data_IF_275963384470
#
_entry.id   IF_275963384470
#
_cell.length_a   1.000
_cell.length_b   1.000
_cell.length_c   1.000
_cell.angle_alpha   90.00
_cell.angle_beta   90.00
_cell.angle_gamma   90.00
#
_symmetry.space_group_name_H-M   'P 1'
#
loop_
_entity.id
_entity.type
_entity.pdbx_description
1 polymer ?
#
# COMPACT_ATOMS: atom_id res chain seq x y z
N UNK A 1 11.02 7.42 19.45
CA UNK A 1 11.97 8.43 19.09
C UNK A 1 11.13 9.50 18.53
N UNK A 2 10.80 8.91 17.11
CA UNK A 2 10.49 9.92 15.96
C UNK A 2 9.06 10.84 16.59
N UNK A 3 7.72 9.96 17.12
CA UNK A 3 6.57 10.41 17.41
C UNK A 3 6.91 11.34 18.09
N UNK A 4 7.20 11.02 19.86
CA UNK A 4 7.73 12.19 20.55
C UNK A 4 8.52 13.21 19.95
N UNK A 5 9.50 13.69 19.26
CA UNK A 5 9.84 14.79 19.05
C UNK A 5 9.12 15.68 18.24
N UNK A 6 8.46 14.70 17.35
CA UNK A 6 7.15 15.88 16.36
C UNK A 6 6.09 16.16 17.35
N UNK A 7 5.86 15.11 18.58
CA UNK A 7 4.72 15.50 19.71
C UNK A 7 4.91 16.81 20.11
N UNK A 8 6.60 16.91 20.65
CA UNK A 8 6.79 18.25 21.00
C UNK A 8 7.05 19.51 20.37
N UNK A 9 7.40 19.45 19.06
CA UNK A 9 7.27 20.11 18.22
C UNK A 9 5.81 20.51 18.01
N UNK A 10 4.63 19.94 17.89
CA UNK A 10 3.24 20.37 17.93
C UNK A 10 3.04 21.23 19.32
N UNK A 11 2.88 20.81 20.75
CA UNK A 11 3.50 21.50 21.40
C UNK A 11 3.85 22.66 21.26
N UNK A 12 5.13 22.63 21.17
CA UNK A 12 5.81 24.50 20.80
C UNK A 12 5.25 25.11 19.95
N UNK A 13 4.66 24.68 18.98
CA UNK A 13 3.58 25.25 17.88
C UNK A 13 2.58 25.61 18.73
N UNK A 14 1.93 25.34 19.04
CA UNK A 14 0.77 26.18 19.53
C UNK A 14 0.92 26.79 20.88
N UNK A 15 2.10 26.49 21.78
CA UNK A 15 1.95 27.64 22.70
C UNK A 15 2.89 28.81 22.83
N UNK A 16 3.26 28.83 21.55
CA UNK A 16 4.35 29.60 21.10
C UNK A 16 5.72 29.12 21.67
N UNK A 17 7.16 29.45 20.86
CA UNK A 17 8.39 29.20 21.41
C UNK A 17 8.82 29.91 22.98
N UNK A 18 8.51 31.16 23.20
CA UNK A 18 9.00 31.97 24.43
C UNK A 18 7.96 31.10 25.27
N UNK A 19 6.52 30.96 25.23
CA UNK A 19 6.31 30.16 26.67
C UNK A 19 6.85 28.62 26.58
N UNK A 20 6.99 27.75 25.53
CA UNK A 20 7.58 26.82 25.58
C UNK A 20 8.89 26.49 26.74
N UNK A 21 9.87 27.84 25.98
CA UNK A 21 11.33 27.74 26.59
C UNK A 21 11.18 27.95 27.74
N UNK A 22 10.26 28.97 28.36
CA UNK A 22 10.17 29.36 30.04
C UNK A 22 9.69 28.26 30.57
N UNK A 23 8.42 27.24 30.05
CA UNK A 23 7.80 26.44 30.92
C UNK A 23 8.74 25.06 31.10
N UNK A 24 10.09 24.73 29.92
CA UNK A 24 10.80 24.02 30.02
C UNK A 24 12.09 24.11 30.78
N UNK A 25 12.19 25.24 31.07
CA UNK A 25 13.64 26.05 32.04
C UNK A 25 13.40 25.25 33.39
N UNK A 26 11.94 25.71 33.54
CA UNK A 26 11.05 25.59 34.56
C UNK A 26 11.33 24.21 35.17
N UNK A 27 11.15 22.94 34.58
CA UNK A 27 10.84 21.82 34.59
C UNK A 27 12.79 21.66 34.72
N UNK A 28 13.65 21.88 33.96
CA UNK A 28 14.40 21.73 34.10
C UNK A 28 15.27 22.23 35.46
N UNK A 29 14.92 23.32 36.05
CA UNK A 29 15.30 24.17 37.36
C UNK A 29 14.48 23.26 38.53
N UNK A 30 13.31 22.59 38.42
CA UNK A 30 12.85 21.85 39.66
C UNK A 30 13.38 20.29 39.57
N UNK A 31 13.66 19.75 38.60
CA UNK A 31 14.27 18.58 38.30
C UNK A 31 15.35 17.95 38.27
N UNK A 32 16.19 19.12 38.04
CA UNK A 32 17.55 18.64 38.02
C UNK A 32 17.99 18.41 39.24
N UNK A 33 19.16 17.09 38.80
CA UNK A 33 19.70 15.78 40.20
C UNK A 33 18.23 15.40 40.58
N UNK A 34 17.31 15.10 40.01
CA UNK A 34 16.22 14.09 40.47
C UNK A 34 15.77 12.97 39.15
N UNK A 35 15.13 12.36 39.86
CA UNK A 35 14.16 11.08 38.11
C UNK A 35 13.05 11.68 38.10
N UNK A 36 12.67 12.19 37.06
CA UNK A 36 11.18 13.04 37.24
C UNK A 36 10.72 12.06 35.91
N UNK A 37 9.02 11.44 36.37
CA UNK A 37 8.67 10.70 35.55
C UNK A 37 7.63 11.88 34.52
N UNK A 38 7.14 11.40 33.63
CA UNK A 38 6.24 11.72 32.72
C UNK A 38 4.96 12.84 33.41
N UNK A 39 4.78 12.51 34.08
CA UNK A 39 3.61 13.17 35.11
C UNK A 39 3.86 14.47 35.24
N UNK A 40 5.60 14.33 36.21
CA UNK A 40 6.00 15.51 37.11
C UNK A 40 6.67 16.52 35.63
N UNK A 41 6.52 16.42 34.37
CA UNK A 41 6.46 17.28 33.24
C UNK A 41 5.38 17.81 32.58
N UNK A 42 4.39 16.88 32.81
CA UNK A 42 3.26 17.21 32.61
C UNK A 42 2.54 18.63 33.80
N UNK A 43 2.70 18.16 34.75
CA UNK A 43 2.34 19.45 36.05
C UNK A 43 3.09 20.38 36.10
N UNK A 44 4.64 20.57 35.30
CA UNK A 44 5.36 21.52 35.25
C UNK A 44 4.64 22.51 34.09
N UNK A 45 4.15 21.64 32.66
CA UNK A 45 4.21 22.49 31.62
C UNK A 45 2.78 23.22 31.66
N UNK A 46 1.62 22.81 32.61
CA UNK A 46 0.14 22.80 32.40
C UNK A 46 0.15 24.32 33.86
N UNK A 47 1.30 23.75 34.90
CA UNK A 47 1.57 24.74 35.77
C UNK A 47 1.84 26.46 34.97
N UNK A 48 2.58 26.29 34.71
CA UNK A 48 3.58 27.19 33.88
C UNK A 48 2.45 27.80 32.27
N UNK A 49 2.12 27.01 31.51
CA UNK A 49 1.43 27.45 30.39
C UNK A 49 -0.52 27.89 30.64
N UNK A 50 -0.98 27.14 31.73
CA UNK A 50 -2.23 27.51 32.91
C UNK A 50 -3.13 26.95 31.90
N UNK A 51 -2.65 25.72 30.69
CA UNK A 51 -3.66 24.89 29.71
C UNK A 51 -3.91 23.64 30.09
N UNK A 52 -4.65 22.74 29.61
CA UNK A 52 -4.87 21.36 30.19
C UNK A 52 -4.45 20.92 29.15
N UNK A 53 -3.08 19.52 29.23
CA UNK A 53 -2.41 19.05 28.01
C UNK A 53 -2.80 18.08 28.01
N UNK A 54 -3.28 17.13 28.42
CA UNK A 54 -4.25 16.13 28.03
C UNK A 54 -4.11 14.90 26.54
N UNK A 55 -4.30 16.10 25.94
CA UNK A 55 -4.30 16.15 24.30
C UNK A 55 -2.89 15.21 24.06
N UNK A 56 -2.03 15.94 24.68
CA UNK A 56 -1.07 15.53 24.39
C UNK A 56 -0.11 14.50 25.22
N UNK A 57 -0.42 14.01 26.50
CA UNK A 57 0.46 13.38 27.42
C UNK A 57 -0.65 11.89 27.47
N UNK A 58 -2.07 12.31 27.37
CA UNK A 58 -2.78 10.26 27.03
C UNK A 58 -2.95 10.93 25.81
N UNK A 59 -2.80 11.28 25.13
CA UNK A 59 -3.24 11.38 23.27
C UNK A 59 -2.17 10.73 22.43
N UNK A 60 -0.86 11.69 22.54
CA UNK A 60 0.02 11.30 21.91
C UNK A 60 1.26 10.36 23.10
N UNK A 61 1.38 10.53 23.64
CA UNK A 61 2.61 10.01 24.47
C UNK A 61 2.08 8.50 25.11
N UNK A 62 0.87 8.61 25.69
CA UNK A 62 0.51 7.05 26.51
C UNK A 62 -0.50 6.43 25.27
N UNK A 63 -0.60 7.19 24.18
CA UNK A 63 -1.46 6.30 23.61
C UNK A 63 -1.39 5.94 22.25
N UNK A 64 -1.78 4.95 21.49
CA UNK A 64 -2.20 4.83 19.66
C UNK A 64 -2.90 5.69 19.65
N UNK A 65 -3.53 6.54 19.66
CA UNK A 65 -4.33 7.49 19.21
C UNK A 65 -4.06 8.30 18.42
N UNK A 66 -4.72 8.08 17.10
CA UNK A 66 -4.26 8.85 15.80
C UNK A 66 -5.19 10.68 16.03
N UNK A 67 -4.38 11.44 15.62
CA UNK A 67 -4.57 13.17 15.32
C UNK A 67 -4.79 12.99 13.80
N UNK A 68 -6.12 13.57 13.42
CA UNK A 68 -6.61 13.55 12.28
C UNK A 68 -7.77 14.53 12.24
N UNK A 69 -7.52 15.90 11.18
CA UNK A 69 -8.58 17.12 11.19
C UNK A 69 -8.48 17.56 9.67
N UNK A 70 -9.88 17.20 9.46
CA UNK A 70 -10.29 17.26 7.68
C UNK A 70 -11.08 19.08 7.99
N UNK A 71 -10.47 19.22 6.66
CA UNK A 71 -12.00 20.50 6.37
C UNK A 71 -13.38 20.15 5.80
N UNK A 72 -14.62 20.05 6.42
CA UNK A 72 -15.66 19.66 5.98
C UNK A 72 -16.21 20.62 4.75
N UNK A 73 -16.04 21.82 4.76
CA UNK A 73 -16.49 23.06 3.88
C UNK A 73 -15.99 24.35 4.32
N UNK A 74 -15.70 25.66 3.89
CA UNK A 74 -15.87 27.01 4.11
C UNK A 74 -17.01 27.59 3.12
N UNK A 75 -17.20 28.77 3.76
CA UNK A 75 -18.59 29.51 3.85
C UNK A 75 -18.35 30.59 3.77
N UNK A 76 -18.38 31.68 3.58
CA UNK A 76 -18.82 33.40 3.59
C UNK A 76 -19.67 33.51 4.04
N UNK A 77 -19.67 34.01 5.26
CA UNK A 77 -21.36 34.76 6.08
C UNK A 77 -20.64 35.86 6.58
N UNK A 78 -21.55 37.02 6.62
CA UNK A 78 -21.77 38.05 7.78
C UNK A 78 -19.75 38.79 7.77
N UNK A 79 -19.34 38.46 6.30
CA UNK A 79 -17.78 39.45 6.29
C UNK A 79 -16.74 38.31 7.86
N UNK A 80 -17.09 37.51 7.24
CA UNK A 80 -16.21 36.38 8.40
C UNK A 80 -16.18 35.03 7.59
N UNK A 81 -15.07 34.21 7.95
CA UNK A 81 -15.22 32.60 7.06
C UNK A 81 -15.62 31.76 8.22
N UNK A 82 -16.41 30.63 7.70
CA UNK A 82 -17.45 29.74 8.35
C UNK A 82 -16.75 28.50 8.31
N UNK A 83 -15.50 27.94 8.86
CA UNK A 83 -14.94 26.83 8.26
C UNK A 83 -15.43 25.50 9.40
N UNK A 84 -16.17 24.58 8.44
CA UNK A 84 -16.58 23.23 9.08
C UNK A 84 -15.54 22.13 8.96
N UNK A 85 -14.49 22.22 10.33
CA UNK A 85 -13.65 21.46 10.64
C UNK A 85 -14.04 19.97 11.51
N UNK A 86 -13.56 18.56 11.22
CA UNK A 86 -14.09 17.75 11.54
C UNK A 86 -12.62 16.49 12.14
N UNK A 87 -12.75 16.65 13.50
CA UNK A 87 -11.79 15.49 14.18
C UNK A 87 -12.31 14.13 13.89
N UNK A 88 -11.64 13.54 13.19
CA UNK A 88 -11.97 12.16 12.34
C UNK A 88 -10.36 11.22 13.35
N UNK A 89 -10.19 11.83 13.78
CA UNK A 89 -8.89 10.64 15.18
C UNK A 89 -9.79 10.86 16.34
N UNK A 90 -9.14 10.43 16.90
CA UNK A 90 -9.41 9.98 18.86
C UNK A 90 -8.59 11.48 19.89
N UNK A 91 -7.64 12.09 19.11
CA UNK A 91 -6.89 12.98 19.64
C UNK A 91 -7.74 14.33 19.53
N UNK A 92 -8.13 15.24 20.59
CA UNK A 92 -8.87 16.46 21.14
C UNK A 92 -7.84 17.38 20.91
N UNK A 93 -6.76 17.50 19.83
CA UNK A 93 -5.67 18.31 20.25
C UNK A 93 -5.98 19.91 19.38
N UNK A 94 -5.21 20.39 20.00
CA UNK A 94 -5.13 21.88 18.94
C UNK A 94 -4.83 21.90 18.07
N UNK A 95 -5.85 22.83 17.04
CA UNK A 95 -5.41 22.33 15.35
C UNK A 95 -5.04 24.18 14.70
N UNK A 96 -3.83 24.10 14.09
CA UNK A 96 -3.85 25.34 12.53
C UNK A 96 -4.58 24.92 11.37
N UNK A 97 -5.35 26.65 11.30
CA UNK A 97 -5.39 26.57 9.79
C UNK A 97 -5.03 27.51 9.17
N UNK A 98 -4.51 27.88 8.02
CA UNK A 98 -3.99 28.67 6.92
C UNK A 98 -4.62 29.11 6.11
N UNK A 99 -4.89 29.89 5.59
CA UNK A 99 -5.11 30.85 4.62
C UNK A 99 -4.19 31.28 3.39
N UNK A 100 -4.69 30.89 2.43
CA UNK A 100 -4.12 31.81 0.94
C UNK A 100 -4.77 32.43 0.67
N UNK A 101 -4.05 33.26 -0.06
CA UNK A 101 -4.40 34.20 -1.75
C UNK A 101 -3.23 34.46 -2.40
N UNK A 102 -3.49 33.98 -3.71
CA UNK A 102 -2.41 34.25 -4.20
C UNK A 102 -1.45 32.79 -4.65
N UNK A 103 -1.39 31.64 -3.93
CA UNK A 103 -0.78 30.99 -3.66
C UNK A 103 0.57 30.98 -2.40
N UNK A 104 0.35 32.12 -1.97
CA UNK A 104 1.05 32.68 -0.76
C UNK A 104 0.55 32.25 0.84
N UNK A 105 0.89 31.83 1.78
CA UNK A 105 0.44 31.97 3.18
C UNK A 105 -0.01 33.44 3.52
N UNK A 106 -1.55 33.75 3.80
CA UNK A 106 -1.60 34.64 4.37
C UNK A 106 -1.73 35.31 5.94
N UNK A 107 -2.58 34.12 6.44
CA UNK A 107 -2.82 33.84 7.95
C UNK A 107 -2.88 32.34 8.39
N UNK A 108 -2.69 32.37 9.74
CA UNK A 108 -2.56 31.18 10.86
C UNK A 108 -3.34 31.80 11.75
N UNK A 109 -4.72 30.55 11.66
CA UNK A 109 -4.99 30.91 13.62
C UNK A 109 -5.15 29.23 13.67
N UNK A 110 -4.74 29.44 15.22
CA UNK A 110 -4.99 28.09 15.68
C UNK A 110 -6.38 27.88 16.88
N UNK A 111 -6.74 27.14 16.38
CA UNK A 111 -8.14 26.56 17.72
C UNK A 111 -7.63 25.64 18.84
N UNK A 112 -8.49 25.87 19.65
CA UNK A 112 -8.42 24.32 20.32
C UNK A 112 -8.73 23.16 20.11
N UNK A 113 -8.34 22.10 20.55
CA UNK A 113 -8.86 20.76 20.48
C UNK A 113 -10.63 20.22 20.45
N UNK A 114 -11.14 19.72 19.93
CA UNK A 114 -12.65 19.40 19.70
C UNK A 114 -12.80 17.97 19.14
N UNK A 115 -13.92 17.18 19.46
CA UNK A 115 -14.34 16.18 19.24
C UNK A 115 -15.51 16.49 17.87
N UNK A 116 -15.84 15.61 17.23
CA UNK A 116 -16.31 15.65 16.36
C UNK A 116 -16.05 16.74 15.13
N UNK A 117 -17.65 17.51 14.47
CA UNK A 117 -17.20 18.29 13.53
C UNK A 117 -18.08 19.69 14.44
N UNK A 118 -17.42 20.65 14.42
CA UNK A 118 -17.66 22.17 14.69
C UNK A 118 -17.36 23.55 13.26
N UNK A 119 -18.55 24.10 13.55
CA UNK A 119 -17.87 25.21 12.67
C UNK A 119 -17.27 26.30 13.55
N UNK A 120 -16.14 26.97 12.79
CA UNK A 120 -15.15 27.35 13.53
C UNK A 120 -15.47 28.67 12.85
N UNK A 121 -15.12 30.22 13.01
CA UNK A 121 -15.08 31.15 12.54
C UNK A 121 -13.63 31.49 12.55
N UNK A 122 -13.24 32.13 11.12
CA UNK A 122 -11.73 32.28 10.64
C UNK A 122 -12.04 34.04 10.28
N UNK A 123 -11.18 34.63 10.11
CA UNK A 123 -11.23 36.00 10.25
C UNK A 123 -11.53 36.25 8.20
N UNK A 124 -12.34 37.49 8.00
CA UNK A 124 -12.27 37.97 7.28
C UNK A 124 -11.08 37.95 5.87
N UNK A 125 -11.46 37.87 4.71
CA UNK A 125 -10.39 37.96 3.98
C UNK A 125 -10.54 37.10 2.19
N UNK A 126 -9.91 37.99 1.46
CA UNK A 126 -10.36 37.25 0.39
C UNK A 126 -9.18 35.59 -0.21
N UNK A 127 -9.74 35.10 0.85
CA UNK A 127 -8.67 33.84 0.40
C UNK A 127 -9.33 32.48 -0.71
N UNK A 128 -8.33 32.16 -1.53
CA UNK A 128 -8.38 30.85 -2.49
C UNK A 128 -8.04 29.32 -2.01
N UNK A 129 -8.01 29.62 -1.17
CA UNK A 129 -7.54 28.15 -0.26
C UNK A 129 -7.29 28.35 0.74
N UNK A 130 -7.92 27.07 2.14
CA UNK A 130 -7.59 26.99 3.82
C UNK A 130 -6.95 25.33 3.74
N UNK A 131 -6.01 25.07 4.46
CA UNK A 131 -5.20 24.16 4.55
C UNK A 131 -5.08 24.26 6.56
N UNK A 132 -5.44 22.96 7.22
CA UNK A 132 -5.14 22.34 7.96
C UNK A 132 -4.00 22.74 8.05
N UNK A 133 -2.66 23.22 8.98
CA UNK A 133 -1.67 22.86 9.41
C UNK A 133 -0.54 22.55 8.10
N UNK A 134 -0.40 23.74 7.26
CA UNK A 134 0.37 24.36 6.20
C UNK A 134 1.67 23.92 6.46
N UNK A 135 2.62 24.08 7.73
CA UNK A 135 3.83 24.15 8.56
C UNK A 135 3.95 23.01 8.61
N UNK A 136 3.08 21.69 8.66
CA UNK A 136 3.49 20.49 9.16
C UNK A 136 3.57 20.20 10.49
N UNK A 137 3.80 21.16 11.23
CA UNK A 137 3.91 21.01 12.65
C UNK A 137 2.86 19.74 13.44
N UNK A 138 1.70 19.69 13.28
CA UNK A 138 1.21 18.56 13.20
C UNK A 138 1.24 17.31 13.73
N UNK A 139 1.02 16.23 14.48
CA UNK A 139 0.55 14.93 13.77
C UNK A 139 -0.36 14.04 13.22
N UNK A 140 -0.60 15.42 12.57
CA UNK A 140 -1.82 15.05 11.59
C UNK A 140 -1.43 13.59 10.44
N UNK A 141 -2.38 12.29 10.64
CA UNK A 141 -2.17 10.91 9.55
C UNK A 141 -2.53 11.11 8.51
N UNK A 142 -3.57 11.50 8.20
CA UNK A 142 -3.90 11.93 6.67
C UNK A 142 -4.47 13.11 6.55
N UNK A 143 -3.11 14.05 5.91
CA UNK A 143 -2.60 15.39 5.38
C UNK A 143 -3.77 15.72 4.26
N UNK A 144 -4.14 14.76 3.41
CA UNK A 144 -5.41 15.08 2.37
C UNK A 144 -6.55 14.99 2.55
N UNK A 145 -7.45 15.10 3.78
CA UNK A 145 -8.61 15.94 4.18
C UNK A 145 -8.48 17.15 4.33
N UNK A 146 -7.13 17.57 4.53
CA UNK A 146 -6.89 18.57 5.27
C UNK A 146 -6.88 20.07 4.45
N UNK A 147 -7.27 20.32 2.85
CA UNK A 147 -7.20 21.36 2.19
C UNK A 147 -8.72 21.40 1.27
N UNK A 148 -9.15 23.05 1.62
CA UNK A 148 -10.01 22.94 1.11
C UNK A 148 -10.11 24.62 0.31
N UNK A 149 -10.53 24.53 -1.23
CA UNK A 149 -10.44 25.35 -2.24
C UNK A 149 -12.22 25.75 -2.58
N UNK A 150 -12.45 27.06 -2.14
CA UNK A 150 -13.60 27.76 -2.43
C UNK A 150 -14.03 27.53 -4.02
N UNK A 151 -14.96 27.62 -4.24
CA UNK A 151 -15.44 27.96 -5.74
C UNK A 151 -15.00 27.02 -7.13
N UNK A 152 -14.18 26.07 -6.51
CA UNK A 152 -13.75 25.23 -7.57
C UNK A 152 -14.73 24.02 -7.73
N UNK A 153 -14.39 23.32 -8.96
CA UNK A 153 -15.18 22.14 -8.90
C UNK A 153 -15.02 20.60 -8.05
N UNK A 154 -13.48 20.48 -7.95
CA UNK A 154 -13.08 19.80 -6.84
C UNK A 154 -11.96 20.46 -5.66
N UNK A 155 -13.23 21.20 -4.59
CA UNK A 155 -12.74 21.88 -3.69
C UNK A 155 -11.78 20.89 -2.50
N UNK A 156 -12.20 20.18 -2.50
CA UNK A 156 -11.39 19.12 -1.37
C UNK A 156 -10.27 18.82 -2.19
N UNK A 157 -9.98 18.52 -2.98
CA UNK A 157 -8.69 17.83 -4.00
C UNK A 157 -7.47 18.72 -3.76
N UNK A 158 -6.32 18.31 -3.84
CA UNK A 158 -5.17 19.69 -3.82
C UNK A 158 -4.95 19.57 -5.34
N UNK A 159 -4.52 21.10 -5.95
CA UNK A 159 -3.70 21.32 -6.80
C UNK A 159 -3.03 19.53 -7.70
N UNK A 160 -3.06 19.47 -9.14
CA UNK A 160 -2.44 18.20 -9.68
C UNK A 160 -1.39 18.92 -9.65
N UNK A 161 -0.49 17.68 -9.78
CA UNK A 161 1.27 17.97 -9.80
C UNK A 161 1.48 16.52 -10.48
N UNK A 162 2.28 17.26 -11.28
CA UNK A 162 3.39 15.78 -12.60
C UNK A 162 4.90 15.64 -12.02
N UNK A 163 4.63 14.49 -11.35
CA UNK A 163 6.70 14.73 -10.97
C UNK A 163 7.20 13.51 -11.30
N UNK A 164 8.41 14.67 -11.67
CA UNK A 164 9.61 13.26 -12.75
C UNK A 164 10.31 12.63 -11.04
N UNK A 165 9.95 11.09 -10.82
CA UNK A 165 10.86 10.49 -10.39
C UNK A 165 10.80 10.44 -8.22
N UNK A 166 9.72 11.10 -8.97
CA UNK A 166 9.09 11.42 -7.21
C UNK A 166 8.68 10.47 -6.71
N UNK A 167 9.05 9.59 -5.37
CA UNK A 167 9.32 8.78 -4.34
C UNK A 167 8.12 9.03 -3.47
N UNK A 168 8.41 9.74 -2.87
CA UNK A 168 7.58 10.30 -1.54
C UNK A 168 6.08 11.20 -1.71
N UNK A 169 5.24 10.85 -1.23
CA UNK A 169 3.70 11.35 -1.09
C UNK A 169 3.98 13.01 -0.89
N UNK A 170 3.52 13.80 -1.60
CA UNK A 170 3.39 15.23 -1.16
C UNK A 170 1.82 15.71 -0.67
N UNK A 171 1.70 15.84 0.54
CA UNK A 171 0.64 15.99 1.56
C UNK A 171 -0.06 17.92 0.38
N UNK A 172 0.92 18.11 0.00
CA UNK A 172 0.37 19.31 -0.50
C UNK A 172 -0.39 19.63 -2.05
N UNK A 173 0.10 18.45 -2.84
CA UNK A 173 -0.49 18.03 -4.12
C UNK A 173 -0.93 16.79 -4.63
N UNK A 174 -1.93 16.75 -5.52
CA UNK A 174 -2.24 15.34 -5.57
C UNK A 174 -0.97 15.16 -6.96
N UNK A 175 -0.01 13.95 -6.47
CA UNK A 175 1.00 13.90 -7.14
C UNK A 175 0.77 12.60 -8.38
N UNK A 176 0.89 13.03 -9.51
CA UNK A 176 1.49 11.70 -10.64
C UNK A 176 3.04 11.55 -10.48
N UNK A 177 3.09 10.76 -9.95
CA UNK A 177 4.59 10.35 -10.69
C UNK A 177 4.90 9.44 -11.44
N UNK A 178 5.82 9.96 -12.39
CA UNK A 178 6.60 9.03 -13.86
C UNK A 178 7.75 8.74 -13.51
N UNK A 179 8.35 7.95 -13.72
CA UNK A 179 9.35 6.93 -13.52
C UNK A 179 9.66 6.17 -14.77
N UNK A 180 10.88 6.12 -15.26
CA UNK A 180 11.62 5.32 -16.56
C UNK A 180 11.95 4.21 -16.07
N UNK A 181 11.18 3.08 -16.59
CA UNK A 181 11.43 1.42 -16.66
C UNK A 181 11.75 0.88 -17.61
N UNK A 182 12.83 -0.29 -17.26
CA UNK A 182 13.69 -0.91 -18.52
C UNK A 182 13.16 -2.23 -17.98
N UNK A 183 13.52 -2.99 -18.66
CA UNK A 183 13.41 -4.58 -18.44
C UNK A 183 13.63 -5.61 -19.73
N UNK A 184 14.28 -6.61 -19.69
CA UNK A 184 14.15 -7.23 -20.59
C UNK A 184 13.72 -9.16 -20.37
N UNK A 185 12.84 -9.82 -21.69
CA UNK A 185 13.30 -10.97 -21.36
C UNK A 185 13.21 -11.51 -22.68
N UNK A 186 13.23 -12.94 -22.82
CA UNK A 186 13.11 -13.64 -23.90
C UNK A 186 12.47 -13.14 -25.74
N UNK A 187 10.94 -12.97 -24.70
CA UNK A 187 10.36 -12.87 -25.93
C UNK A 187 10.14 -11.32 -26.57
N UNK A 188 10.29 -10.33 -25.35
CA UNK A 188 9.88 -8.98 -25.99
C UNK A 188 11.13 -8.24 -26.08
N UNK A 189 12.18 -9.14 -25.85
CA UNK A 189 13.57 -8.48 -26.04
C UNK A 189 14.17 -7.33 -24.73
N UNK A 190 14.60 -6.37 -25.68
CA UNK A 190 14.59 -5.59 -24.94
C UNK A 190 13.86 -4.76 -24.53
N UNK A 191 13.35 -3.90 -22.92
CA UNK A 191 11.77 -3.47 -23.21
C UNK A 191 12.36 -2.10 -22.06
N UNK A 192 11.49 -0.97 -22.47
CA UNK A 192 11.92 0.25 -21.97
C UNK A 192 10.15 0.89 -22.25
N UNK A 193 10.12 1.62 -21.34
CA UNK A 193 8.93 2.62 -21.01
C UNK A 193 8.60 3.16 -19.66
N UNK A 194 7.37 3.48 -19.20
CA UNK A 194 7.20 4.27 -17.83
C UNK A 194 6.74 3.69 -17.12
N UNK A 195 6.52 4.12 -15.81
CA UNK A 195 6.09 3.15 -14.58
C UNK A 195 4.96 5.10 -13.93
N UNK A 196 3.99 4.46 -13.66
CA UNK A 196 3.26 5.90 -13.18
C UNK A 196 2.69 5.45 -12.16
N UNK A 197 2.83 6.07 -11.08
CA UNK A 197 2.39 6.09 -9.77
C UNK A 197 1.86 6.88 -8.23
N UNK A 198 1.26 6.91 -7.39
CA UNK A 198 1.23 7.99 -6.51
C UNK A 198 1.86 7.82 -5.59
N UNK A 199 2.87 7.09 -5.36
CA UNK A 199 4.05 7.59 -4.45
C UNK A 199 4.22 6.11 -3.66
N UNK A 200 5.68 5.38 -3.66
CA UNK A 200 5.98 4.37 -3.18
C UNK A 200 5.91 4.20 -1.55
N UNK A 201 6.42 5.61 -0.74
CA UNK A 201 6.42 5.44 1.05
C UNK A 201 6.18 6.99 1.19
N UNK A 202 5.12 7.04 2.29
CA UNK A 202 4.70 5.63 3.01
C UNK A 202 3.50 5.07 2.11
N UNK A 203 3.35 3.97 3.09
CA UNK A 203 1.96 2.71 2.68
C UNK A 203 0.58 3.59 2.70
N UNK A 204 -0.26 3.69 1.85
CA UNK A 204 -1.61 4.65 1.99
C UNK A 204 -2.57 3.53 1.90
N UNK A 205 -3.90 4.57 2.14
CA UNK A 205 -5.40 3.85 1.60
C UNK A 205 -5.41 3.61 0.42
N UNK A 206 -4.76 4.17 -0.47
CA UNK A 206 -4.94 3.52 -2.15
C UNK A 206 -3.56 3.95 -2.57
N UNK A 207 -3.04 2.68 -3.50
CA UNK A 207 -1.80 2.85 -4.00
C UNK A 207 -2.19 2.66 -5.26
N UNK A 208 -1.98 3.09 -6.37
CA UNK A 208 -1.17 2.25 -8.13
C UNK A 208 0.00 2.47 -8.18
N UNK A 209 -0.05 1.35 -9.01
CA UNK A 209 1.65 1.55 -9.82
C UNK A 209 0.99 0.98 -11.62
N UNK A 210 1.10 1.82 -12.03
CA UNK A 210 0.98 1.20 -13.25
C UNK A 210 1.77 1.17 -14.60
N UNK A 211 2.42 0.43 -15.30
CA UNK A 211 3.74 0.21 -15.90
C UNK A 211 3.60 -0.31 -17.21
N UNK A 212 3.80 0.36 -18.57
CA UNK A 212 3.98 0.18 -19.90
C UNK A 212 5.41 0.22 -20.35
N UNK A 213 5.78 -0.68 -21.44
CA UNK A 213 6.94 -0.79 -21.69
C UNK A 213 6.58 -1.44 -22.73
N UNK A 214 7.60 -0.61 -23.80
CA UNK A 214 7.29 -1.03 -25.24
C UNK A 214 8.70 -2.43 -25.31
N UNK A 215 8.42 -3.49 -26.05
CA UNK A 215 9.01 -4.74 -26.62
C UNK A 215 9.85 -4.32 -27.90
N UNK A 216 11.17 -4.08 -27.74
CA UNK A 216 12.15 -3.86 -29.39
C UNK A 216 12.23 -5.44 -30.04
N UNK A 217 11.96 -6.54 -29.73
CA UNK A 217 11.54 -7.71 -30.38
C UNK A 217 9.74 -7.72 -30.91
N UNK A 218 9.73 -7.83 -30.29
CA UNK A 218 7.55 -8.59 -30.42
C UNK A 218 7.27 -7.29 -30.92
N UNK A 219 7.76 -5.79 -30.39
CA UNK A 219 6.91 -4.81 -30.78
C UNK A 219 5.42 -4.40 -30.00
N UNK A 220 5.67 -5.67 -29.30
CA UNK A 220 4.21 -5.22 -28.43
C UNK A 220 4.29 -4.24 -26.98
N UNK A 221 3.33 -3.98 -26.64
CA UNK A 221 3.82 -3.04 -25.22
C UNK A 221 3.41 -3.88 -23.79
N UNK A 222 4.54 -4.84 -22.97
CA UNK A 222 3.80 -5.30 -22.01
C UNK A 222 3.66 -4.52 -20.77
N UNK A 223 2.89 -4.78 -20.43
CA UNK A 223 1.97 -3.92 -18.60
C UNK A 223 2.17 -4.56 -17.84
N UNK A 224 2.24 -4.12 -16.49
CA UNK A 224 2.12 -4.17 -14.97
C UNK A 224 1.30 -3.41 -14.27
N UNK A 225 0.15 -4.04 -13.62
CA UNK A 225 -0.33 -2.61 -13.42
C UNK A 225 -0.57 -3.72 -11.43
N UNK A 226 -0.92 -2.46 -10.45
CA UNK A 226 -1.38 -2.79 -9.22
C UNK A 226 -2.12 -1.72 -8.95
N UNK A 227 -2.99 -2.22 -8.42
CA UNK A 227 -4.17 -1.32 -7.32
C UNK A 227 -4.47 -1.94 -6.23
N UNK A 228 -3.93 -1.25 -5.03
CA UNK A 228 -4.36 -1.49 -3.79
C UNK A 228 -5.01 -0.21 -3.22
N UNK A 229 -6.08 -1.00 -1.88
CA UNK A 229 -6.92 -0.47 -1.06
C UNK A 229 -6.12 -0.64 0.04
N UNK A 230 -5.75 -0.36 1.27
CA UNK A 230 -5.20 -0.60 2.35
C UNK A 230 -6.46 -0.01 3.38
N UNK A 231 -7.06 -0.74 4.45
CA UNK A 231 -7.35 -0.36 5.69
C UNK A 231 -6.63 -0.74 6.96
N UNK A 232 -6.79 0.07 7.52
CA UNK A 232 -6.03 0.05 9.08
C UNK A 232 -6.71 0.13 10.20
N UNK A 233 -7.48 -1.31 10.20
CA UNK A 233 -8.46 -0.82 11.69
C UNK A 233 -8.05 -0.45 12.81
N UNK A 234 -8.81 0.35 13.71
CA UNK A 234 -8.68 0.90 14.96
C UNK A 234 -8.25 -0.32 16.02
N UNK A 235 -8.65 -1.30 15.56
CA UNK A 235 -8.84 -2.58 16.79
C UNK A 235 -7.40 -2.98 16.96
N UNK A 236 -6.90 -3.50 18.21
CA UNK A 236 -5.47 -4.56 18.60
C UNK A 236 -5.39 -5.12 17.67
N UNK A 237 -6.35 -6.12 16.92
CA UNK A 237 -6.28 -7.35 16.13
C UNK A 237 -5.43 -7.55 14.71
N UNK A 238 -6.10 -5.99 13.84
CA UNK A 238 -5.59 -6.06 12.27
C UNK A 238 -5.24 -5.00 12.29
N UNK A 239 -3.96 -4.90 12.24
CA UNK A 239 -2.95 -4.45 11.35
C UNK A 239 -2.76 -3.77 10.19
N UNK A 240 -3.02 -3.95 9.32
CA UNK A 240 -3.74 -3.84 7.72
C UNK A 240 -4.48 -5.03 6.99
N UNK A 241 -5.21 -4.59 6.45
CA UNK A 241 -6.48 -5.32 5.64
C UNK A 241 -5.92 -4.62 4.06
N UNK A 242 -5.54 -5.46 3.32
CA UNK A 242 -5.57 -5.28 1.30
C UNK A 242 -6.23 -5.82 0.88
N UNK A 243 -6.81 -5.00 0.04
CA UNK A 243 -7.48 -5.03 -1.26
C UNK A 243 -6.99 -5.01 -2.56
N UNK A 244 -6.55 -6.03 -3.65
CA UNK A 244 -5.77 -5.57 -4.32
C UNK A 244 -6.20 -6.39 -5.28
N UNK A 245 -5.58 -5.79 -6.91
CA UNK A 245 -5.52 -6.16 -8.21
C UNK A 245 -4.39 -5.77 -8.60
N UNK A 246 -3.64 -6.85 -8.92
CA UNK A 246 -2.53 -7.19 -10.13
C UNK A 246 -2.23 -7.48 -11.48
N UNK A 247 -2.54 -6.76 -12.16
CA UNK A 247 -2.60 -7.73 -13.77
C UNK A 247 -1.01 -7.29 -14.41
N UNK A 248 -0.98 -8.32 -14.94
CA UNK A 248 0.36 -8.30 -16.27
C UNK A 248 0.07 -8.68 -17.44
N UNK A 249 1.14 -8.39 -18.59
CA UNK A 249 0.94 -8.97 -19.76
C UNK A 249 1.99 -8.87 -20.20
N UNK A 250 2.99 -9.83 -21.02
CA UNK A 250 3.99 -10.26 -21.94
C UNK A 250 3.72 -11.44 -23.01
N UNK A 251 4.63 -10.99 -24.12
CA UNK A 251 4.64 -12.23 -25.14
C UNK A 251 5.66 -13.27 -24.64
N UNK A 252 4.46 -14.07 -25.13
CA UNK A 252 5.00 -15.60 -24.11
C UNK A 252 5.73 -16.51 -25.44
N UNK A 253 5.37 -16.69 -27.02
CA UNK A 253 6.04 -17.22 -27.81
C UNK A 253 6.12 -16.77 -28.90
N UNK A 254 6.96 -16.62 -30.04
CA UNK A 254 6.90 -16.05 -31.37
C UNK A 254 6.57 -17.70 -31.99
N UNK A 255 5.52 -17.75 -32.78
CA UNK A 255 5.62 -18.96 -33.81
C UNK A 255 5.76 -18.06 -35.23
N UNK A 256 6.73 -19.16 -35.99
CA UNK A 256 6.78 -18.87 -37.60
C UNK A 256 6.05 -19.91 -38.08
N UNK A 257 4.59 -19.18 -38.64
CA UNK A 257 3.82 -20.18 -39.24
C UNK A 257 4.37 -20.56 -40.78
N UNK A 258 4.80 -21.43 -41.27
CA UNK A 258 4.93 -21.37 -43.20
C UNK A 258 4.00 -21.92 -43.48
N UNK A 259 2.95 -22.71 -43.52
CA UNK A 259 1.59 -23.07 -43.46
C UNK A 259 0.52 -22.48 -43.58
N UNK A 260 0.02 -20.89 -43.91
CA UNK A 260 -0.94 -20.36 -44.32
C UNK A 260 -1.29 -20.09 -45.84
N UNK A 261 -2.96 -19.55 -45.81
CA UNK A 261 -3.35 -19.74 -47.33
C UNK A 261 -2.93 -18.09 -47.72
N UNK A 262 -2.02 -17.33 -47.15
CA UNK A 262 -1.28 -15.77 -47.07
C UNK A 262 -0.46 -15.61 -47.07
N UNK A 263 0.60 -17.25 -46.89
CA UNK A 263 1.85 -17.31 -46.82
C UNK A 263 2.65 -17.29 -45.33
N UNK A 264 4.06 -17.19 -45.49
CA UNK A 264 4.91 -17.37 -43.90
C UNK A 264 4.17 -16.09 -43.08
N UNK A 265 3.50 -16.74 -41.46
CA UNK A 265 3.04 -15.31 -40.37
C UNK A 265 3.75 -15.87 -39.49
N UNK A 266 4.32 -14.68 -38.77
CA UNK A 266 4.86 -14.78 -37.31
C UNK A 266 3.95 -14.23 -36.74
N UNK A 267 3.26 -15.50 -35.34
CA UNK A 267 2.56 -14.95 -34.53
C UNK A 267 2.84 -15.06 -33.31
N UNK A 268 3.25 -13.82 -32.30
CA UNK A 268 2.75 -13.59 -31.40
C UNK A 268 1.76 -13.85 -30.06
N UNK A 269 1.85 -15.39 -29.54
CA UNK A 269 1.16 -15.39 -28.23
C UNK A 269 1.17 -14.15 -26.83
N UNK A 270 0.18 -13.58 -26.80
CA UNK A 270 0.12 -12.97 -25.68
C UNK A 270 -0.41 -14.16 -24.49
N UNK A 271 0.71 -13.29 -22.98
CA UNK A 271 0.43 -14.35 -21.54
C UNK A 271 -0.24 -13.65 -21.08
N UNK A 272 -1.44 -13.14 -20.33
CA UNK A 272 -1.98 -12.16 -19.41
C UNK A 272 -2.20 -13.06 -18.38
N UNK A 273 -2.18 -12.34 -16.96
CA UNK A 273 -2.76 -12.56 -15.67
C UNK A 273 -3.13 -11.52 -15.08
N UNK A 274 -4.29 -12.01 -14.47
CA UNK A 274 -4.96 -10.87 -13.58
C UNK A 274 -5.37 -11.93 -12.19
N UNK A 275 -4.94 -10.89 -11.24
CA UNK A 275 -5.24 -11.53 -9.64
C UNK A 275 -5.60 -10.48 -8.84
N UNK A 276 -6.76 -10.41 -8.55
CA UNK A 276 -7.61 -10.51 -7.37
C UNK A 276 -7.32 -10.94 -6.27
N UNK A 277 -6.37 -9.70 -5.24
CA UNK A 277 -6.45 -10.49 -3.97
C UNK A 277 -7.12 -9.71 -2.88
N UNK A 278 -6.76 -10.68 -1.54
CA UNK A 278 -7.16 -10.23 -0.26
C UNK A 278 -6.25 -10.46 0.86
N UNK A 279 -5.32 -9.48 1.13
CA UNK A 279 -4.64 -9.79 2.15
C UNK A 279 -5.00 -9.49 3.64
N UNK A 280 -4.82 -10.28 4.65
CA UNK A 280 -5.23 -9.69 5.97
C UNK A 280 -4.09 -10.09 6.55
N UNK A 281 -2.82 -8.71 7.73
CA UNK A 281 -2.21 -8.97 8.60
C UNK A 281 -2.79 -9.10 9.69
N UNK A 282 -2.62 -9.75 11.02
CA UNK A 282 -2.69 -9.72 12.56
C UNK A 282 -1.48 -10.08 13.25
N UNK A 283 -1.67 -8.54 13.91
CA UNK A 283 -0.28 -7.97 14.82
C UNK A 283 -0.78 -7.39 16.41
N UNK A 284 -0.86 -8.22 17.26
CA UNK A 284 -1.40 -7.82 18.63
C UNK A 284 -0.71 -6.71 19.07
N UNK A 285 0.68 -6.46 19.10
CA UNK A 285 1.14 -4.64 19.01
C UNK A 285 1.88 -4.68 18.09
N UNK A 286 2.49 -3.45 17.43
CA UNK A 286 3.92 -2.70 16.78
C UNK A 286 4.71 -3.18 17.20
N UNK A 287 4.96 -3.63 18.84
CA UNK A 287 6.26 -4.00 19.00
C UNK A 287 6.37 -5.48 18.83
N UNK A 288 5.58 -6.31 18.77
CA UNK A 288 5.62 -7.86 18.46
C UNK A 288 6.07 -8.20 17.48
N UNK A 289 7.11 -9.43 17.15
CA UNK A 289 8.05 -10.09 16.11
C UNK A 289 7.28 -11.03 15.58
N UNK A 290 5.88 -11.56 16.39
CA UNK A 290 5.18 -12.41 15.30
C UNK A 290 3.68 -11.93 14.62
N UNK A 291 4.10 -12.04 13.43
CA UNK A 291 3.29 -11.58 12.64
C UNK A 291 2.50 -13.01 12.13
N UNK A 292 1.47 -12.69 11.29
CA UNK A 292 0.36 -13.32 11.08
C UNK A 292 0.01 -12.87 10.15
N UNK A 293 -0.36 -13.74 8.65
CA UNK A 293 -0.94 -13.32 7.70
C UNK A 293 -1.92 -14.21 6.96
N UNK A 294 -2.82 -13.89 6.69
CA UNK A 294 -4.54 -14.32 5.79
C UNK A 294 -4.09 -13.94 4.53
N UNK A 295 -3.80 -14.51 3.54
CA UNK A 295 -4.06 -14.21 1.99
C UNK A 295 -4.82 -15.08 1.74
N UNK A 296 -5.88 -14.67 0.56
CA UNK A 296 -6.50 -15.04 -0.79
C UNK A 296 -6.04 -14.38 -1.74
N UNK A 297 -5.87 -15.24 -2.93
CA UNK A 297 -5.86 -14.44 -4.55
C UNK A 297 -6.51 -15.46 -5.47
N UNK A 298 -6.89 -15.18 -6.62
CA UNK A 298 -7.64 -15.84 -7.40
C UNK A 298 -6.70 -15.49 -8.73
N UNK A 299 -6.03 -15.96 -9.16
CA UNK A 299 -5.37 -15.79 -10.69
C UNK A 299 -5.84 -16.58 -11.41
N UNK A 300 -6.31 -15.22 -12.08
CA UNK A 300 -7.05 -15.27 -13.98
C UNK A 300 -5.96 -15.49 -14.67
N UNK A 301 -5.10 -16.66 -14.97
CA UNK A 301 -4.28 -16.75 -16.37
C UNK A 301 -4.98 -16.84 -17.45
N UNK A 302 -4.71 -16.21 -18.26
CA UNK A 302 -5.15 -16.23 -20.23
C UNK A 302 -4.03 -16.61 -20.65
N UNK A 303 -3.66 -17.37 -21.39
CA UNK A 303 -2.63 -17.83 -22.28
C UNK A 303 -3.38 -17.53 -23.71
N UNK A 304 -2.75 -17.50 -25.04
CA UNK A 304 -3.01 -17.46 -26.07
C UNK A 304 -2.79 -18.47 -26.75
N UNK A 305 -2.91 -19.09 -27.25
CA UNK A 305 -3.45 -20.48 -28.23
C UNK A 305 -3.45 -20.34 -29.49
N UNK A 306 -2.79 -21.17 -30.48
CA UNK A 306 -2.96 -21.08 -32.09
C UNK A 306 -4.43 -22.04 -32.31
N UNK A 307 -5.16 -21.68 -33.07
CA UNK A 307 -6.05 -22.53 -33.92
C UNK A 307 -5.57 -22.77 -35.27
N UNK A 308 -5.81 -24.11 -35.27
CA UNK A 308 -5.42 -24.78 -36.94
C UNK A 308 -6.72 -25.73 -37.24
N UNK A 309 -6.90 -25.54 -38.86
CA UNK A 309 -7.79 -26.70 -39.25
C UNK A 309 -7.73 -27.43 -38.71
N UNK A 310 -8.87 -28.09 -38.49
CA UNK A 310 -8.98 -29.64 -38.24
C UNK A 310 -9.16 -30.45 -39.41
N UNK A 311 -8.80 -30.12 -40.72
CA UNK A 311 -8.79 -30.77 -41.91
C UNK A 311 -7.35 -31.09 -42.28
N UNK A 312 -8.07 -31.84 -43.89
CA UNK A 312 -6.48 -32.29 -44.17
C UNK A 312 -5.00 -31.11 -44.72
N UNK A 313 -5.90 -29.54 -44.47
CA UNK A 313 -4.97 -28.83 -45.19
C UNK A 313 -4.19 -27.96 -43.32
N UNK A 314 -4.76 -28.39 -42.24
CA UNK A 314 -3.94 -28.11 -41.07
C UNK A 314 -4.11 -26.06 -41.12
N UNK A 315 -4.40 -25.38 -41.74
CA UNK A 315 -4.57 -24.07 -42.41
C UNK A 315 -4.60 -23.52 -40.33
N UNK A 316 -3.00 -22.64 -40.38
CA UNK A 316 -3.58 -21.57 -39.24
C UNK A 316 -5.13 -20.66 -39.51
N UNK A 317 -5.64 -20.65 -38.34
CA UNK A 317 -7.13 -19.85 -38.15
C UNK A 317 -7.16 -18.84 -37.51
N UNK A 318 -6.10 -18.65 -36.98
CA UNK A 318 -5.74 -17.42 -36.01
C UNK A 318 -6.01 -17.64 -34.42
N UNK A 319 -6.19 -17.20 -33.30
CA UNK A 319 -5.56 -17.48 -32.04
C UNK A 319 -6.86 -17.61 -31.06
N UNK A 320 -6.66 -17.91 -29.83
CA UNK A 320 -7.63 -17.78 -28.70
C UNK A 320 -6.97 -18.17 -27.51
N UNK A 321 -7.72 -17.25 -26.54
CA UNK A 321 -7.11 -17.44 -24.77
C UNK A 321 -7.97 -18.50 -24.82
N UNK A 322 -6.83 -19.29 -24.16
CA UNK A 322 -7.38 -20.19 -22.96
C UNK A 322 -6.94 -19.91 -21.84
N UNK A 323 -8.33 -19.95 -20.34
CA UNK A 323 -8.44 -19.27 -19.52
C UNK A 323 -7.97 -20.19 -18.41
N UNK A 324 -7.74 -20.21 -17.53
CA UNK A 324 -7.47 -21.16 -16.10
C UNK A 324 -7.50 -20.18 -15.06
N UNK A 325 -8.42 -20.70 -14.28
CA UNK A 325 -8.72 -20.35 -13.04
C UNK A 325 -7.89 -20.67 -11.99
N UNK A 326 -6.92 -20.06 -10.79
CA UNK A 326 -6.36 -21.17 -9.41
C UNK A 326 -6.77 -19.88 -8.21
N UNK A 327 -7.43 -20.86 -7.74
CA UNK A 327 -7.77 -20.17 -5.99
C UNK A 327 -6.11 -20.38 -5.20
N UNK A 328 -5.79 -19.55 -4.41
CA UNK A 328 -5.09 -19.97 -3.65
C UNK A 328 -5.10 -19.19 -2.11
N UNK A 329 -5.31 -20.01 -1.56
CA UNK A 329 -5.65 -19.83 0.20
C UNK A 329 -3.85 -19.78 1.04
N UNK A 330 -3.85 -18.77 1.62
CA UNK A 330 -2.17 -18.72 2.01
C UNK A 330 -2.90 -18.64 3.78
N UNK A 331 -1.91 -19.15 4.47
CA UNK A 331 -1.62 -18.51 5.94
C UNK A 331 -0.24 -18.30 6.78
N UNK A 332 0.41 -17.71 6.68
CA UNK A 332 2.11 -17.78 7.34
C UNK A 332 1.86 -16.93 8.82
N UNK A 333 2.72 -17.59 9.51
CA UNK A 333 3.50 -17.09 10.55
C UNK A 333 4.71 -16.72 10.84
N UNK A 334 5.17 -15.63 10.94
CA UNK A 334 6.44 -14.93 10.90
C UNK A 334 7.11 -14.53 11.88
N UNK A 335 7.77 -15.57 12.60
CA UNK A 335 8.60 -14.73 13.96
C UNK A 335 10.14 -13.66 13.31
N UNK A 336 10.02 -12.59 13.44
CA UNK A 336 10.80 -11.76 12.91
C UNK A 336 11.80 -11.08 14.03
N UNK A 337 12.11 -11.92 15.06
CA UNK A 337 13.37 -12.07 16.20
C UNK A 337 14.53 -11.88 15.36
N UNK A 338 15.53 -10.90 15.71
CA UNK A 338 16.89 -10.97 15.21
C UNK A 338 17.51 -12.06 15.21
N UNK A 339 17.40 -12.95 16.56
CA UNK A 339 17.74 -14.23 16.73
C UNK A 339 16.92 -14.77 16.74
N UNK A 340 17.38 -15.97 16.30
CA UNK A 340 16.57 -17.49 15.63
C UNK A 340 15.38 -17.11 15.42
N UNK A 341 15.09 -16.51 14.23
CA UNK A 341 13.59 -16.39 13.52
C UNK A 341 13.26 -17.87 12.80
N UNK A 342 12.05 -17.51 12.80
CA UNK A 342 10.97 -18.66 11.79
C UNK A 342 10.03 -18.35 11.24
N UNK A 343 9.64 -18.96 10.47
CA UNK A 343 8.46 -18.94 9.65
C UNK A 343 7.69 -20.34 9.09
N UNK A 344 6.49 -19.95 8.98
CA UNK A 344 5.54 -21.54 8.89
C UNK A 344 4.66 -20.46 7.84
N UNK A 345 4.76 -21.70 6.86
CA UNK A 345 3.33 -21.28 5.60
C UNK A 345 2.64 -22.47 5.57
N UNK A 346 1.51 -22.37 5.32
CA UNK A 346 0.34 -23.33 5.06
C UNK A 346 -0.14 -22.62 3.78
N UNK A 347 -0.11 -23.91 2.40
CA UNK A 347 -0.75 -22.74 1.18
C UNK A 347 -1.93 -24.02 0.91
N UNK A 348 -2.73 -23.75 0.28
CA UNK A 348 -4.10 -24.26 -0.30
C UNK A 348 -4.20 -23.86 -1.74
N UNK A 349 -4.14 -24.87 -2.60
CA UNK A 349 -4.02 -24.62 -3.92
C UNK A 349 -5.22 -25.40 -4.93
N UNK A 350 -6.70 -24.41 -5.53
CA UNK A 350 -7.33 -25.11 -6.05
C UNK A 350 -7.40 -24.90 -7.79
N UNK A 351 -7.69 -25.43 -8.48
CA UNK A 351 -8.20 -25.15 -9.73
C UNK A 351 -8.74 -26.21 -10.70
N UNK A 352 -9.63 -25.59 -11.67
CA UNK A 352 -10.33 -26.65 -12.29
C UNK A 352 -9.99 -25.97 -13.94
N UNK A 353 -9.50 -26.89 -15.08
CA UNK A 353 -8.78 -26.96 -16.14
C UNK A 353 -9.44 -27.90 -16.78
N UNK A 354 -9.45 -27.52 -18.30
CA UNK A 354 -9.38 -28.32 -19.48
C UNK A 354 -8.38 -29.19 -19.97
N UNK A 355 -7.85 -30.90 -20.14
CA UNK A 355 -7.15 -31.40 -20.71
C UNK A 355 -7.37 -31.28 -21.69
N UNK A 356 -6.27 -32.03 -22.92
CA UNK A 356 -5.58 -31.39 -24.25
C UNK A 356 -6.89 -32.51 -25.42
N UNK A 357 -7.77 -33.10 -24.22
CA UNK A 357 -9.13 -33.62 -24.76
C UNK A 357 -10.28 -32.63 -24.76
N UNK A 358 -9.92 -31.67 -24.09
CA UNK A 358 -10.71 -31.07 -23.28
C UNK A 358 -12.09 -30.99 -22.52
N UNK A 359 -11.90 -32.62 -21.44
CA UNK A 359 -12.32 -33.39 -20.57
C UNK A 359 -12.01 -31.68 -19.03
N UNK A 360 -13.07 -31.88 -18.57
CA UNK A 360 -12.97 -31.28 -17.07
C UNK A 360 -11.69 -31.68 -16.57
N UNK A 361 -10.87 -31.25 -15.51
CA UNK A 361 -10.38 -31.95 -14.98
C UNK A 361 -10.32 -31.17 -13.38
N UNK A 362 -9.57 -31.25 -12.23
CA UNK A 362 -9.59 -30.46 -10.92
C UNK A 362 -8.67 -31.09 -10.29
N UNK A 363 -8.11 -30.24 -9.40
CA UNK A 363 -7.28 -30.65 -8.15
C UNK A 363 -7.32 -29.53 -7.00
N UNK A 364 -7.09 -30.32 -5.79
CA UNK A 364 -6.90 -29.64 -4.55
C UNK A 364 -5.38 -30.00 -3.65
N UNK A 365 -5.08 -28.61 -4.16
CA UNK A 365 -3.39 -29.32 -3.32
C UNK A 365 -3.54 -28.64 -1.61
N UNK A 366 -2.06 -29.36 -0.56
CA UNK A 366 -1.83 -28.16 0.26
C UNK A 366 -0.45 -28.41 0.41
N UNK A 367 0.02 -27.39 1.00
CA UNK A 367 1.38 -27.56 1.24
C UNK A 367 1.92 -26.65 2.72
N UNK A 368 2.83 -27.28 3.37
CA UNK A 368 3.55 -26.80 4.38
C UNK A 368 4.95 -26.31 4.40
N UNK A 369 5.62 -25.17 4.59
CA UNK A 369 6.65 -25.07 4.66
C UNK A 369 6.73 -24.37 5.68
N UNK A 370 7.87 -25.31 6.41
CA UNK A 370 8.23 -23.96 7.61
C UNK A 370 10.27 -23.86 7.40
N UNK A 371 10.38 -22.73 7.86
CA UNK A 371 11.63 -22.25 8.05
C UNK A 371 12.08 -21.73 9.59
N UNK A 372 13.67 -22.33 9.74
CA UNK A 372 13.71 -21.60 10.61
C UNK A 372 15.58 -21.77 10.83
N UNK A 373 16.08 -20.40 11.24
CA UNK A 373 17.05 -20.37 11.53
C UNK A 373 17.78 -20.50 12.84
N UNK A 374 19.02 -21.17 12.95
CA UNK A 374 19.54 -20.97 14.51
C UNK A 374 21.22 -20.57 14.23
N UNK A 375 21.24 -19.37 15.36
CA UNK A 375 22.13 -18.86 15.49
C UNK A 375 23.15 -19.37 16.52
N UNK A 376 24.47 -19.31 16.23
CA UNK A 376 25.06 -20.10 17.32
C UNK A 376 26.32 -19.33 17.66
N UNK A 377 26.73 -18.31 16.75
CA UNK A 377 27.30 -17.24 16.88
C UNK A 377 27.31 -15.99 16.07
N UNK A 378 28.10 -14.77 16.30
CA UNK A 378 28.02 -13.27 15.60
C UNK A 378 28.12 -13.78 14.14
N UNK A 379 26.95 -13.79 13.37
CA UNK A 379 27.07 -13.85 11.57
C UNK A 379 27.10 -15.36 11.69
N UNK A 380 26.79 -16.76 12.20
CA UNK A 380 27.18 -17.74 12.08
C UNK A 380 25.42 -18.56 12.26
N UNK A 381 24.88 -19.03 11.51
CA UNK A 381 23.83 -19.68 11.83
C UNK A 381 23.49 -21.07 11.18
N UNK A 382 22.01 -21.97 11.01
CA UNK A 382 22.18 -23.46 10.62
C UNK A 382 20.63 -23.00 10.23
N UNK A 383 20.78 -22.90 8.98
CA UNK A 383 19.25 -22.65 8.67
C UNK A 383 18.66 -24.52 8.01
N UNK A 384 17.09 -24.69 8.88
CA UNK A 384 16.47 -25.00 8.23
C UNK A 384 15.25 -25.28 7.38
N UNK A 385 15.16 -25.86 6.61
CA UNK A 385 13.81 -25.58 5.79
C UNK A 385 13.18 -26.88 5.44
N UNK A 386 12.12 -27.49 6.03
CA UNK A 386 11.07 -27.92 5.90
C UNK A 386 10.02 -27.80 4.84
N UNK A 387 9.61 -28.75 3.84
CA UNK A 387 8.85 -28.64 2.98
C UNK A 387 8.20 -29.87 2.89
N UNK A 388 6.54 -30.09 3.19
CA UNK A 388 5.44 -31.00 2.63
C UNK A 388 4.64 -30.71 1.93
N UNK A 389 3.98 -31.32 0.76
CA UNK A 389 2.69 -31.44 0.12
C UNK A 389 2.26 -32.15 -0.30
N UNK A 390 1.31 -32.16 -0.28
CA UNK A 390 0.42 -33.46 -1.11
C UNK A 390 -0.77 -32.48 -1.89
N UNK A 391 -1.77 -33.74 -2.52
CA UNK A 391 -3.01 -33.66 -3.20
C UNK A 391 -4.32 -34.25 -2.17
N UNK A 392 -4.87 -33.38 -1.80
CA UNK A 392 -6.10 -33.16 -1.14
C UNK A 392 -7.53 -34.51 -2.05
N UNK A 393 -6.93 -33.46 -3.59
CA UNK A 393 -8.39 -34.04 -4.48
C UNK A 393 -7.25 -34.04 -5.79
N UNK A 394 -7.66 -34.73 -6.48
CA UNK A 394 -6.62 -34.12 -8.01
C UNK A 394 -7.34 -35.95 -8.61
N UNK A 395 -8.24 -34.91 -9.67
CA UNK A 395 -8.88 -35.98 -11.16
C UNK A 395 -7.64 -36.81 -11.88
N UNK A 396 -6.30 -36.29 -11.90
CA UNK A 396 -5.37 -37.12 -13.09
C UNK A 396 -4.36 -37.63 -11.96
N UNK A 397 -4.58 -38.00 -10.41
CA UNK A 397 -3.72 -38.53 -9.71
C UNK A 397 -3.40 -40.34 -10.29
N UNK A 398 -4.25 -40.97 -10.73
CA UNK A 398 -3.77 -41.72 -11.25
C UNK A 398 -3.04 -42.41 -12.98
N UNK A 399 -2.67 -41.13 -13.70
CA UNK A 399 -2.24 -40.91 -14.99
C UNK A 399 -0.81 -40.75 -14.95
N UNK A 400 0.02 -41.76 -15.68
CA UNK A 400 0.79 -41.63 -15.68
C UNK A 400 1.79 -40.14 -16.68
N UNK A 401 0.96 -39.24 -16.76
CA UNK A 401 1.24 -38.01 -17.17
C UNK A 401 1.49 -36.70 -16.07
N UNK A 402 2.29 -35.96 -16.23
CA UNK A 402 2.25 -34.36 -15.59
C UNK A 402 1.16 -32.98 -15.85
N UNK A 403 0.22 -33.53 -15.12
CA UNK A 403 -0.93 -32.57 -15.39
C UNK A 403 -0.47 -30.96 -14.60
N UNK A 404 -1.25 -30.11 -15.04
CA UNK A 404 -1.56 -29.08 -14.67
C UNK A 404 -1.64 -29.25 -12.39
N UNK A 405 -0.68 -28.79 -11.99
CA UNK A 405 -0.48 -28.39 -10.45
C UNK A 405 0.61 -29.72 -9.85
N UNK A 406 0.92 -30.54 -10.67
CA UNK A 406 2.09 -30.97 -10.20
C UNK A 406 3.01 -30.58 -9.88
N UNK A 407 3.23 -31.09 -8.39
CA UNK A 407 4.53 -31.00 -7.30
C UNK A 407 6.23 -31.46 -8.70
N UNK A 408 6.33 -30.27 -9.23
CA UNK A 408 7.53 -30.82 -9.83
C UNK A 408 9.20 -30.32 -9.64
N UNK A 409 10.25 -31.09 -9.31
CA UNK A 409 11.15 -30.59 -9.25
C UNK A 409 11.56 -29.76 -9.95
N UNK A 410 11.64 -29.74 -11.55
CA UNK A 410 11.97 -28.84 -12.19
C UNK A 410 10.95 -27.62 -12.98
N UNK A 411 11.13 -26.77 -12.90
CA UNK A 411 9.71 -25.01 -13.76
C UNK A 411 9.68 -26.13 -15.08
N UNK A 412 8.12 -26.40 -15.31
CA UNK A 412 7.76 -26.82 -16.56
C UNK A 412 6.60 -25.72 -16.45
N UNK A 413 6.49 -24.87 -18.25
CA UNK A 413 5.92 -23.92 -18.67
C UNK A 413 4.28 -24.14 -18.11
N UNK A 414 3.78 -24.99 -17.96
CA UNK A 414 2.31 -25.04 -17.54
C UNK A 414 2.12 -24.73 -15.79
N UNK A 415 3.27 -24.88 -15.29
CA UNK A 415 3.55 -24.99 -13.78
C UNK A 415 3.91 -23.49 -13.12
N UNK A 416 4.61 -22.62 -14.33
CA UNK A 416 5.32 -21.38 -14.16
C UNK A 416 4.18 -20.21 -14.30
N UNK A 417 3.00 -20.78 -13.42
CA UNK A 417 2.70 -19.25 -12.79
C UNK A 417 2.84 -18.76 -11.67
N UNK A 418 3.42 -19.03 -10.71
CA UNK A 418 3.42 -18.60 -9.55
C UNK A 418 4.87 -16.66 -9.45
N UNK A 419 5.46 -17.05 -10.66
CA UNK A 419 6.24 -16.24 -10.88
C UNK A 419 5.41 -15.15 -11.84
#
# INVERSE_FOLDING_TARGET
YIKTGSAFRHLEAWLGREQFDAAMQAYFRQWQFRHPYPEDLQAVLEAHTGKDLNWFFDGYLFSNAHYDYAIGAAERKNGKWLLTLCNKGEIAGPVPVTAFAGGEEVKTVWYDGFEGCRQLEFPDGDYDKFRIDAAHQTLDVWRKNNTFRPGKLLPKVEPFNLRLAGVFEDSRNTSLNVFPLIGGNHYDGFMAGLVLHNGLLPARHFNYRLAGLYGTASGYTPYMATVEYRLFPKNEKWREITFGLSAKSFTRKVFENQNSAEGPVDVDQQYRRLVPYLRAEWQRSPKDKLRQTFQYRLLRISDEELLFAQDSTGYFLGTKFNKRNLHELSWSLRNEKAINPWSLQLTFEQSSYKDFFGNGQHYLRSSLEWKSAYTFDRGRSLDFRLFVGGFLDNSMRKRGLIAPGAWNLTAQGFNDYRY
#
